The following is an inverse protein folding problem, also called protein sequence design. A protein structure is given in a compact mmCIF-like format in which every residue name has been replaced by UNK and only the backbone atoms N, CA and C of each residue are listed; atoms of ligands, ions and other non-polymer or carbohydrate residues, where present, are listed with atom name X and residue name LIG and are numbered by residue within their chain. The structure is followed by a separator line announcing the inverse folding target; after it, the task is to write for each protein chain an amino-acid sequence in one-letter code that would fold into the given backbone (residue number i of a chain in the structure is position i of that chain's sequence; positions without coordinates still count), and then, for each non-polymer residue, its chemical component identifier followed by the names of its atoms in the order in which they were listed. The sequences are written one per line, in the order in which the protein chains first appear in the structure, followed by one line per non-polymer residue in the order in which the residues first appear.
data_IF_162913372548
#
_entry.id   IF_162913372548
#
_cell.length_a   1.000
_cell.length_b   1.000
_cell.length_c   1.000
_cell.angle_alpha   90.00
_cell.angle_beta   90.00
_cell.angle_gamma   90.00
#
_symmetry.space_group_name_H-M   'P 1'
#
loop_
_entity.id
_entity.type
_entity.pdbx_description
1 polymer ?
#
# COMPACT_ATOMS: atom_id res chain seq x y z
N UNK A 1 -10.16 8.08 -17.32
CA UNK A 1 -11.46 8.17 -16.24
C UNK A 1 -12.16 6.36 -16.20
N UNK A 2 -11.96 5.82 -18.10
CA UNK A 2 -12.61 4.43 -17.80
C UNK A 2 -11.94 3.25 -16.39
N UNK A 3 -10.68 3.52 -16.59
CA UNK A 3 -9.88 2.29 -15.65
C UNK A 3 -10.62 2.48 -14.11
N UNK A 4 -10.63 4.05 -13.56
CA UNK A 4 -11.11 3.64 -12.19
C UNK A 4 -12.54 3.55 -11.98
N UNK A 5 -13.44 3.66 -12.75
CA UNK A 5 -14.90 3.43 -13.23
C UNK A 5 -15.25 1.28 -13.26
N UNK A 6 -13.82 1.15 -14.15
CA UNK A 6 -13.85 -0.27 -14.23
C UNK A 6 -13.15 -0.80 -12.89
N UNK A 7 -12.08 -0.66 -12.40
CA UNK A 7 -11.90 -0.77 -10.78
C UNK A 7 -13.26 -1.00 -10.04
N UNK A 8 -13.45 -0.18 -9.85
CA UNK A 8 -14.99 0.15 -9.01
C UNK A 8 -15.99 0.03 -9.06
N UNK A 9 -16.45 -0.97 -10.29
CA UNK A 9 -17.90 -1.73 -10.64
C UNK A 9 -17.27 -3.14 -10.92
N UNK A 10 -16.61 -3.35 -9.97
CA UNK A 10 -16.09 -4.71 -9.30
C UNK A 10 -16.84 -5.06 -8.59
N UNK A 11 -18.15 -6.22 -8.53
CA UNK A 11 -19.46 -6.27 -7.59
C UNK A 11 -18.44 -7.12 -6.55
N UNK A 12 -17.10 -8.05 -6.81
CA UNK A 12 -16.76 -9.21 -5.95
C UNK A 12 -15.71 -8.66 -5.15
N UNK A 13 -15.03 -6.91 -5.23
CA UNK A 13 -14.82 -6.44 -4.83
C UNK A 13 -14.20 -4.82 -4.31
N UNK A 14 -14.16 -4.92 -3.17
CA UNK A 14 -14.30 -3.22 -2.72
C UNK A 14 -12.79 -2.85 -3.10
N UNK A 15 -12.54 -2.63 -3.81
CA UNK A 15 -11.57 -1.55 -3.62
C UNK A 15 -10.81 -0.37 -3.16
N UNK A 16 -10.51 -0.32 -2.30
CA UNK A 16 -9.82 0.64 -1.04
C UNK A 16 -8.55 1.59 -1.72
N UNK A 17 -8.40 2.03 -2.74
CA UNK A 17 -7.00 2.57 -3.26
C UNK A 17 -6.79 3.77 -2.03
N UNK A 18 -5.47 4.13 -1.88
CA UNK A 18 -5.11 4.36 -0.67
C UNK A 18 -3.59 5.53 -1.08
N UNK A 19 -3.47 6.78 0.23
CA UNK A 19 -2.47 7.00 0.34
C UNK A 19 -1.65 6.72 1.51
N UNK A 20 -0.72 5.84 1.85
CA UNK A 20 -0.43 5.41 3.19
C UNK A 20 -0.62 5.65 4.14
N UNK A 21 0.01 7.33 4.14
CA UNK A 21 -0.23 8.11 5.66
C UNK A 21 -1.28 9.33 5.59
N UNK A 22 -2.33 8.93 4.99
CA UNK A 22 -3.23 10.00 4.97
C UNK A 22 -4.93 9.63 5.72
N UNK A 23 -4.95 10.50 6.66
CA UNK A 23 -6.33 10.50 7.50
C UNK A 23 -7.51 10.23 6.82
N UNK A 24 -7.44 11.05 5.59
CA UNK A 24 -8.97 10.99 5.18
C UNK A 24 -9.34 9.95 3.94
N UNK A 25 -8.20 8.97 3.95
CA UNK A 25 -7.94 7.62 2.89
C UNK A 25 -8.21 7.08 4.72
N UNK A 26 -7.63 7.31 5.73
CA UNK A 26 -8.33 6.23 7.22
C UNK A 26 -9.56 6.26 7.33
N UNK A 27 -10.03 7.43 7.26
CA UNK A 27 -11.95 7.44 7.51
C UNK A 27 -12.87 7.21 6.82
N UNK A 28 -12.20 6.86 5.39
CA UNK A 28 -12.69 6.48 4.05
C UNK A 28 -12.92 5.47 4.47
N UNK A 29 -11.70 4.55 4.04
CA UNK A 29 -11.84 2.97 4.62
C UNK A 29 -12.54 2.05 5.57
N UNK A 30 -12.29 3.09 6.65
CA UNK A 30 -13.28 2.76 7.78
C UNK A 30 -14.49 2.78 7.95
N UNK A 31 -15.22 3.65 7.46
CA UNK A 31 -16.48 4.07 7.17
C UNK A 31 -17.11 2.83 6.02
N UNK A 32 -16.20 2.62 4.61
CA UNK A 32 -16.54 1.48 3.74
C UNK A 32 -16.32 -0.11 3.55
N UNK A 33 -15.66 0.00 4.82
CA UNK A 33 -15.51 -1.19 5.65
C UNK A 33 -16.52 -1.75 6.24
N UNK A 34 -17.20 -1.06 7.20
CA UNK A 34 -18.14 -1.12 8.51
C UNK A 34 -19.37 -1.46 7.43
N UNK A 35 -19.58 -0.33 6.37
CA UNK A 35 -20.56 -0.31 5.84
C UNK A 35 -20.75 -1.42 4.83
N UNK A 36 -19.88 -2.20 4.46
CA UNK A 36 -20.10 -3.13 3.21
C UNK A 36 -19.75 -4.70 3.88
N UNK A 37 -19.17 -5.03 4.80
CA UNK A 37 -18.69 -5.56 5.83
C UNK A 37 -18.42 -6.87 5.41
N UNK A 38 -17.02 -6.56 4.48
CA UNK A 38 -16.34 -7.71 3.79
C UNK A 38 -16.48 -8.96 4.40
N UNK A 39 -15.99 -10.08 4.13
CA UNK A 39 -15.76 -11.44 4.34
C UNK A 39 -14.15 -11.60 4.83
N UNK A 40 -13.42 -10.58 3.90
CA UNK A 40 -11.99 -10.39 3.66
C UNK A 40 -11.53 -9.08 4.15
N UNK A 41 -10.63 -9.01 4.22
CA UNK A 41 -9.64 -7.27 4.41
C UNK A 41 -8.30 -7.57 4.17
N UNK A 42 -8.12 -7.37 3.23
CA UNK A 42 -6.55 -7.68 2.48
C UNK A 42 -5.76 -6.38 2.76
N UNK A 43 -4.49 -6.54 3.38
CA UNK A 43 -4.31 -5.04 3.63
C UNK A 43 -2.71 -4.66 2.53
N UNK A 44 -2.22 -3.88 2.37
CA UNK A 44 -0.76 -3.88 1.27
C UNK A 44 -0.23 -3.75 3.11
N UNK A 45 0.61 -4.54 2.81
CA UNK A 45 2.16 -4.97 4.09
C UNK A 45 2.62 -6.59 3.77
N UNK A 46 3.26 -6.84 4.61
CA UNK A 46 4.49 -7.82 3.89
C UNK A 46 3.52 -9.12 4.57
N UNK A 47 3.62 -9.81 3.53
CA UNK A 47 2.16 -11.11 4.09
C UNK A 47 3.05 -12.12 5.28
N UNK A 48 4.18 -12.27 5.46
CA UNK A 48 4.68 -13.24 6.63
C UNK A 48 4.54 -12.10 7.80
N UNK A 49 4.41 -11.09 7.76
CA UNK A 49 3.39 -10.30 8.95
C UNK A 49 2.29 -10.61 9.19
N UNK A 50 1.40 -11.16 8.36
CA UNK A 50 0.06 -11.84 8.46
C UNK A 50 -0.24 -12.53 10.00
N UNK A 51 0.32 -13.31 10.47
CA UNK A 51 0.58 -13.95 11.91
C UNK A 51 0.56 -12.75 13.11
N UNK A 52 1.46 -11.77 12.58
CA UNK A 52 1.38 -10.15 13.89
C UNK A 52 0.16 -9.68 13.56
N UNK A 53 -0.81 -10.04 12.66
CA UNK A 53 -2.39 -8.78 12.83
C UNK A 53 -2.98 -9.32 14.20
N UNK A 54 -3.16 -10.62 14.99
CA UNK A 54 -3.94 -10.79 16.09
C UNK A 54 -3.40 -9.47 17.18
N UNK A 55 -2.14 -9.41 17.15
CA UNK A 55 -1.61 -8.27 17.64
C UNK A 55 -1.59 -6.78 17.69
N UNK A 56 -1.45 -6.46 16.46
CA UNK A 56 -1.93 -5.10 15.46
C UNK A 56 -3.04 -4.52 15.70
N UNK A 57 -4.02 -5.29 15.95
CA UNK A 57 -5.55 -5.12 16.44
C UNK A 57 -5.85 -5.08 18.31
N UNK A 58 -5.23 -5.40 18.80
CA UNK A 58 -5.28 -6.00 19.73
C UNK A 58 -5.94 -4.47 20.85
N UNK A 59 -6.96 -4.73 21.57
CA UNK A 59 -7.62 -3.46 22.20
C UNK A 59 -6.40 -2.51 23.32
N UNK A 60 -5.45 -3.77 23.76
CA UNK A 60 -4.33 -3.11 24.51
C UNK A 60 -3.33 -2.61 23.99
N UNK A 61 -3.59 -2.86 22.61
CA UNK A 61 -2.52 -2.33 21.58
C UNK A 61 -2.75 -1.37 20.96
N UNK A 62 -1.66 0.10 21.20
CA UNK A 62 -2.06 1.83 21.35
C UNK A 62 -1.12 2.09 20.10
N UNK A 63 -1.40 2.75 19.06
CA UNK A 63 -0.52 2.85 17.81
C UNK A 63 0.29 4.51 18.57
N UNK A 64 1.71 4.78 18.55
CA UNK A 64 2.35 4.35 17.35
C UNK A 64 2.89 3.28 17.69
N UNK A 65 2.65 2.05 16.21
CA UNK A 65 3.78 0.79 16.51
C UNK A 65 4.24 0.68 15.00
N UNK A 66 4.73 -0.10 14.47
CA UNK A 66 5.06 -0.20 13.01
C UNK A 66 6.00 -2.01 13.21
N UNK A 67 5.37 -2.70 12.15
CA UNK A 67 6.15 -4.08 11.72
C UNK A 67 7.60 -3.88 11.38
N UNK A 68 8.53 -4.21 11.76
CA UNK A 68 9.68 -4.12 11.01
C UNK A 68 10.44 -5.54 10.39
N UNK A 69 10.84 -5.48 9.50
CA UNK A 69 11.22 -6.48 8.83
C UNK A 69 12.55 -6.32 8.66
N UNK A 70 13.28 -7.11 9.11
CA UNK A 70 14.97 -7.46 8.67
C UNK A 70 15.71 -8.41 8.23
N UNK A 71 16.53 -8.58 7.30
CA UNK A 71 16.50 -9.78 6.75
C UNK A 71 18.64 -9.79 6.71
N UNK A 72 19.16 -10.51 6.64
CA UNK A 72 20.86 -10.38 6.66
C UNK A 72 21.68 -11.22 5.49
N UNK A 73 21.98 -10.25 4.65
CA UNK A 73 22.36 -11.45 3.41
C UNK A 73 23.67 -11.60 3.40
N UNK A 74 24.09 -12.94 4.77
CA UNK A 74 25.24 -13.73 4.83
C UNK A 74 25.79 -13.59 3.44
N UNK A 75 25.74 -14.13 2.48
CA UNK A 75 25.65 -14.32 1.24
C UNK A 75 26.39 -13.69 0.34
N UNK A 76 26.46 -12.50 0.48
CA UNK A 76 26.50 -11.52 -0.38
C UNK A 76 25.63 -11.31 -1.78
N UNK A 77 24.42 -12.58 -1.78
CA UNK A 77 23.44 -12.71 -2.97
C UNK A 77 23.66 -11.01 -3.55
N UNK A 78 23.06 -9.98 -2.89
CA UNK A 78 22.67 -8.57 -3.51
C UNK A 78 23.90 -7.94 -3.88
N UNK A 79 24.95 -8.17 -3.82
CA UNK A 79 26.27 -7.59 -3.68
C UNK A 79 26.74 -6.59 -3.30
N UNK A 80 25.90 -6.02 -1.89
CA UNK A 80 26.01 -4.72 -1.26
C UNK A 80 26.80 -4.71 -0.11
N UNK A 81 27.73 -6.07 0.12
CA UNK A 81 28.61 -5.80 1.54
C UNK A 81 29.98 -4.98 1.06
N UNK A 82 30.56 -3.69 1.98
CA UNK A 82 31.22 -2.95 1.61
C UNK A 82 30.90 -1.78 1.04
N UNK A 83 29.12 -2.20 0.78
CA UNK A 83 28.69 -0.86 -0.39
C UNK A 83 27.35 -0.55 0.48
N UNK A 84 26.80 -1.12 1.41
CA UNK A 84 25.65 -0.75 2.27
C UNK A 84 25.99 -1.06 3.73
N UNK A 85 27.32 -1.57 3.89
CA UNK A 85 28.05 -2.04 5.76
C UNK A 85 29.38 -1.64 5.74
N UNK A 86 30.14 -1.31 7.17
CA UNK A 86 31.72 -0.31 7.16
C UNK A 86 32.39 -1.60 5.94
N UNK A 87 32.33 -2.67 5.89
CA UNK A 87 33.54 -3.27 5.08
C UNK A 87 32.97 -4.52 4.76
N UNK A 88 33.78 -5.21 3.47
CA UNK A 88 33.47 -6.50 2.32
C UNK A 88 33.23 -7.43 3.08
N UNK A 89 33.64 -7.76 4.49
CA UNK A 89 33.35 -9.28 4.89
C UNK A 89 32.53 -9.22 6.47
N UNK A 90 32.07 -7.61 6.31
CA UNK A 90 30.27 -7.43 7.41
C UNK A 90 29.24 -7.33 6.04
N UNK A 91 28.29 -9.05 6.85
CA UNK A 91 26.97 -8.62 5.82
C UNK A 91 26.37 -7.97 5.62
N UNK A 92 25.37 -7.32 4.48
CA UNK A 92 24.33 -5.78 4.75
C UNK A 92 23.15 -6.47 5.55
N UNK A 93 22.52 -5.46 6.50
CA UNK A 93 21.36 -5.90 7.49
C UNK A 93 20.53 -5.05 6.18
N UNK A 94 19.12 -5.51 5.72
CA UNK A 94 18.28 -4.58 5.19
C UNK A 94 17.06 -4.72 6.01
N UNK A 95 16.70 -3.62 6.23
CA UNK A 95 15.77 -3.44 7.19
C UNK A 95 14.22 -2.38 6.09
N UNK A 96 13.24 -2.86 6.69
CA UNK A 96 12.25 -1.89 6.19
C UNK A 96 10.97 -1.53 7.66
N UNK A 97 10.43 -1.10 8.02
CA UNK A 97 9.23 -0.53 8.87
C UNK A 97 7.51 -0.26 7.69
N UNK A 98 7.07 -1.19 8.43
CA UNK A 98 5.39 -0.65 8.05
C UNK A 98 5.18 -0.20 9.21
N UNK A 99 4.83 1.44 9.24
CA UNK A 99 4.29 2.12 10.26
C UNK A 99 2.87 2.12 10.25
N UNK A 100 1.99 2.11 11.86
CA UNK A 100 0.43 1.67 12.13
C UNK A 100 0.31 3.05 12.99
N UNK A 101 0.04 4.24 12.55
CA UNK A 101 -0.64 5.20 13.35
C UNK A 101 -2.11 5.19 13.34
N UNK A 102 -2.62 5.92 14.51
CA UNK A 102 -3.97 5.95 14.31
C UNK A 102 -4.87 6.37 13.10
N UNK A 103 -4.20 7.24 12.26
CA UNK A 103 -4.55 8.02 11.23
C UNK A 103 -4.37 6.96 9.89
N UNK A 104 -3.34 6.31 9.50
CA UNK A 104 -2.62 5.13 8.86
C UNK A 104 -3.65 4.45 7.98
N UNK A 105 -3.98 4.31 6.82
CA UNK A 105 -5.21 3.91 5.83
C UNK A 105 -5.65 2.75 6.43
N UNK A 106 -3.96 1.78 6.39
CA UNK A 106 -3.71 0.24 6.72
C UNK A 106 -4.34 -0.06 8.29
N UNK A 107 -3.89 0.91 8.90
CA UNK A 107 -4.14 0.30 10.78
C UNK A 107 -6.28 0.76 10.68
N UNK A 108 -6.13 1.68 9.92
CA UNK A 108 -7.90 2.18 10.08
C UNK A 108 -8.80 0.52 9.51
N UNK A 109 -8.34 0.53 8.65
CA UNK A 109 -8.25 -1.05 7.54
C UNK A 109 -8.76 -2.37 8.71
N UNK A 110 -7.27 -2.22 9.11
CA UNK A 110 -7.63 -3.79 10.05
C UNK A 110 -8.28 -3.43 11.38
N UNK A 111 -8.18 -2.03 11.91
CA UNK A 111 -9.56 -1.80 13.19
C UNK A 111 -11.04 -2.50 12.50
N UNK A 112 -11.31 -1.63 11.63
CA UNK A 112 -12.41 -2.14 10.99
C UNK A 112 -12.66 -3.46 10.45
N UNK A 113 -11.97 -4.01 9.49
CA UNK A 113 -12.18 -5.29 9.58
C UNK A 113 -12.33 -6.34 10.71
N UNK A 114 -11.40 -6.08 11.72
CA UNK A 114 -11.78 -6.86 12.79
C UNK A 114 -13.02 -6.54 13.26
N UNK A 115 -13.71 -5.18 13.68
CA UNK A 115 -15.03 -4.59 13.75
C UNK A 115 -15.68 -5.24 13.56
N UNK A 116 -16.18 -6.08 11.70
CA UNK A 116 -17.03 -6.27 11.18
C UNK A 116 -16.33 -8.07 11.35
N UNK A 117 -15.62 -8.26 12.18
CA UNK A 117 -15.21 -9.67 11.99
C UNK A 117 -14.74 -10.67 10.24
N UNK A 118 -14.06 -9.47 9.75
CA UNK A 118 -13.77 -10.27 8.44
C UNK A 118 -12.21 -10.89 8.84
N UNK A 119 -11.99 -12.13 8.19
CA UNK A 119 -10.11 -12.24 7.71
C UNK A 119 -9.59 -11.27 7.40
N UNK A 120 -8.57 -11.01 8.08
CA UNK A 120 -7.67 -9.83 8.00
C UNK A 120 -6.65 -10.51 7.16
N UNK A 121 -5.48 -9.81 6.22
CA UNK A 121 -4.30 -10.28 5.76
C UNK A 121 -3.42 -9.39 5.13
N UNK A 122 -2.12 -9.51 5.41
CA UNK A 122 -1.25 -8.87 4.25
C UNK A 122 -1.27 -9.73 3.12
N UNK A 123 -0.78 -8.76 2.46
CA UNK A 123 -0.67 -9.28 0.79
C UNK A 123 0.22 -9.03 0.10
N UNK A 124 1.20 -7.98 -0.18
CA UNK A 124 2.41 -7.40 -0.26
C UNK A 124 3.46 -7.76 0.01
N UNK A 125 4.44 -8.42 -0.84
CA UNK A 125 5.67 -9.37 -0.68
C UNK A 125 6.42 -9.10 0.34
N UNK A 126 7.58 -10.09 0.91
CA UNK A 126 7.91 -9.98 2.23
C UNK A 126 9.33 -9.17 1.74
N UNK A 127 10.21 -8.49 2.46
CA UNK A 127 11.00 -7.78 2.39
C UNK A 127 12.47 -8.24 1.15
N UNK A 128 12.73 -9.57 1.41
CA UNK A 128 13.60 -10.16 0.67
C UNK A 128 13.35 -10.02 -0.78
N UNK A 129 12.07 -9.71 -1.20
CA UNK A 129 12.05 -9.87 -2.82
C UNK A 129 11.89 -8.39 -3.27
N UNK A 130 11.65 -7.18 -2.14
CA UNK A 130 12.34 -5.93 -2.60
C UNK A 130 13.70 -5.35 -2.64
N UNK A 131 14.23 -6.28 -1.89
CA UNK A 131 15.51 -5.84 -1.73
C UNK A 131 16.76 -5.54 -3.45
N UNK A 132 16.63 -6.52 -4.14
CA UNK A 132 17.25 -5.72 -5.91
C UNK A 132 16.51 -4.62 -6.31
N UNK A 133 15.43 -4.15 -6.29
CA UNK A 133 15.02 -3.17 -6.74
C UNK A 133 15.18 -2.02 -5.47
N UNK A 134 14.60 -1.41 -4.33
CA UNK A 134 14.85 -0.56 -3.65
C UNK A 134 16.22 -0.22 -3.59
N UNK A 135 16.81 -1.09 -2.93
CA UNK A 135 18.23 -1.23 -2.64
C UNK A 135 19.42 -0.48 -3.29
N UNK A 136 19.23 -0.69 -4.70
CA UNK A 136 19.62 -1.12 -5.77
C UNK A 136 19.93 0.73 -6.27
N UNK A 137 18.40 0.90 -5.94
CA UNK A 137 17.69 2.24 -6.72
C UNK A 137 18.49 3.60 -5.78
N UNK A 138 18.25 3.18 -4.56
CA UNK A 138 18.12 4.21 -3.52
C UNK A 138 19.43 4.35 -2.60
N UNK A 139 20.70 3.21 -2.97
CA UNK A 139 21.98 3.11 -2.45
C UNK A 139 21.67 3.05 -0.75
N UNK A 140 20.33 2.68 -0.07
CA UNK A 140 20.01 2.46 1.59
C UNK A 140 19.41 1.21 1.94
N UNK A 141 20.36 0.54 3.21
CA UNK A 141 20.05 -0.64 3.76
C UNK A 141 18.38 -0.30 4.33
N UNK A 142 17.82 0.54 4.34
CA UNK A 142 16.62 1.03 5.32
C UNK A 142 15.69 1.79 4.54
N UNK A 143 14.48 1.02 5.03
CA UNK A 143 13.26 1.86 4.51
C UNK A 143 12.32 1.84 4.98
N UNK A 144 11.14 2.60 4.38
CA UNK A 144 9.35 2.26 4.74
C UNK A 144 8.74 2.18 3.53
N UNK A 145 7.18 2.78 3.63
CA UNK A 145 6.26 3.19 2.74
C UNK A 145 6.70 4.50 2.07
N UNK A 146 6.62 3.99 0.89
CA UNK A 146 7.34 5.63 0.18
C UNK A 146 5.99 5.91 -0.66
N UNK A 147 4.97 7.13 -0.84
CA UNK A 147 3.97 7.59 -1.52
C UNK A 147 5.17 7.61 -2.88
N UNK A 148 5.99 7.90 -3.09
CA UNK A 148 7.23 8.39 -4.23
C UNK A 148 6.94 7.85 -5.57
N UNK A 149 6.21 7.00 -5.91
CA UNK A 149 5.76 6.78 -7.37
C UNK A 149 4.47 8.14 -7.46
N UNK A 150 4.26 8.56 -6.74
CA UNK A 150 2.59 9.44 -6.99
C UNK A 150 3.22 10.93 -6.50
N UNK A 151 4.35 10.81 -5.67
CA UNK A 151 4.82 12.28 -5.34
C UNK A 151 6.08 12.63 -6.09
N UNK A 152 6.89 11.69 -7.02
CA UNK A 152 7.64 12.56 -8.12
C UNK A 152 7.08 12.44 -9.42
N UNK A 153 6.16 12.22 -9.28
CA UNK A 153 5.90 11.85 -11.14
C UNK A 153 5.98 12.74 -11.75
N UNK A 154 5.79 12.84 -12.83
CA UNK A 154 5.52 14.12 -14.03
C UNK A 154 4.47 14.46 -14.14
N UNK A 155 2.75 13.83 -13.56
CA UNK A 155 2.14 13.98 -13.42
C UNK A 155 1.80 15.17 -12.38
N UNK A 156 2.17 15.14 -11.19
CA UNK A 156 2.04 15.21 -9.96
C UNK A 156 2.75 16.71 -10.28
N UNK A 157 3.96 16.65 -10.99
CA UNK A 157 4.50 18.32 -11.02
C UNK A 157 4.15 19.16 -12.22
N UNK A 158 3.26 18.77 -13.11
CA UNK A 158 2.07 19.60 -13.93
C UNK A 158 0.87 20.30 -12.87
N UNK A 159 0.91 19.67 -11.54
CA UNK A 159 -0.71 19.65 -11.06
C UNK A 159 -0.06 21.02 -9.84
N UNK A 160 1.03 20.61 -8.95
CA UNK A 160 1.18 21.24 -8.10
C UNK A 160 1.27 22.65 -8.23
N UNK A 161 1.30 23.17 -8.90
CA UNK A 161 1.07 24.77 -8.78
C UNK A 161 2.20 25.37 -7.57
N UNK A 162 1.46 26.09 -7.14
CA UNK A 162 2.03 27.25 -6.20
C UNK A 162 2.26 25.83 -4.88
N UNK A 163 1.91 24.88 -4.53
CA UNK A 163 2.23 23.86 -3.71
C UNK A 163 3.61 23.59 -3.31
N UNK A 164 4.12 23.40 -2.07
CA UNK A 164 5.81 23.26 -1.76
C UNK A 164 6.05 21.97 -1.83
N UNK A 165 4.91 20.86 -1.50
CA UNK A 165 5.15 19.84 -0.98
C UNK A 165 3.90 18.45 -1.95
N UNK A 166 4.09 17.42 -2.17
CA UNK A 166 3.02 16.39 -2.55
C UNK A 166 2.42 16.43 -1.32
N UNK A 167 2.57 16.40 0.00
CA UNK A 167 1.53 16.38 1.48
C UNK A 167 0.51 17.66 1.19
N UNK A 168 1.42 18.63 0.97
CA UNK A 168 0.50 20.16 1.24
C UNK A 168 -0.78 20.04 -0.15
N UNK A 169 -0.35 19.72 -1.06
CA UNK A 169 -1.07 19.34 -2.27
C UNK A 169 -2.15 18.66 -1.84
N UNK A 170 -1.75 17.44 -1.81
CA UNK A 170 -2.73 16.34 -1.01
C UNK A 170 -3.65 16.78 -0.41
N UNK A 171 -3.21 17.42 1.18
CA UNK A 171 -4.15 17.80 1.73
C UNK A 171 -5.30 18.98 1.07
N UNK A 172 -5.05 20.05 0.55
CA UNK A 172 -5.68 20.91 -0.27
C UNK A 172 -6.60 20.45 -1.34
N UNK A 173 -6.21 19.02 -1.96
CA UNK A 173 -6.73 18.47 -2.81
C UNK A 173 -8.15 17.45 -2.55
N UNK A 174 -7.67 16.50 -1.73
CA UNK A 174 -8.16 15.32 -1.21
C UNK A 174 -9.37 15.40 0.39
N UNK A 175 -8.13 15.67 1.54
CA UNK A 175 -8.53 15.84 2.58
C UNK A 175 -9.15 17.28 2.97
N UNK A 176 -8.94 18.46 2.56
CA UNK A 176 -9.92 19.11 3.32
C UNK A 176 -11.05 19.61 2.06
N UNK A 177 -12.17 19.54 2.55
CA UNK A 177 -13.37 19.95 2.17
C UNK A 177 -14.70 18.85 1.74
N UNK A 178 -15.65 18.69 0.74
CA UNK A 178 -16.54 17.71 0.07
C UNK A 178 -16.13 16.42 0.02
N UNK A 179 -14.81 16.14 -0.59
CA UNK A 179 -14.50 15.13 -1.34
C UNK A 179 -14.28 13.86 -0.26
N UNK A 180 -14.20 14.42 1.14
CA UNK A 180 -14.16 13.11 2.40
C UNK A 180 -15.21 12.56 2.42
N UNK A 181 -16.36 13.59 2.24
CA UNK A 181 -17.82 13.69 2.47
C UNK A 181 -18.21 12.11 1.94
N UNK A 182 -17.97 12.44 0.51
CA UNK A 182 -18.20 11.38 -0.94
C UNK A 182 -17.20 10.17 -0.58
N UNK A 183 -17.30 9.17 0.07
CA UNK A 183 -16.28 8.03 -0.38
C UNK A 183 -16.19 7.47 -1.31
N UNK A 184 -17.05 7.45 -2.32
CA UNK A 184 -16.72 7.19 -3.59
C UNK A 184 -16.56 7.90 -4.65
N UNK A 185 -16.72 9.32 -4.47
CA UNK A 185 -15.85 10.29 -5.07
C UNK A 185 -14.49 10.54 -4.96
N UNK A 186 -14.29 10.39 -3.39
CA UNK A 186 -12.85 10.25 -3.31
C UNK A 186 -11.89 9.37 -3.63
N UNK A 187 -12.53 8.07 -3.43
CA UNK A 187 -11.72 6.89 -4.29
C UNK A 187 -11.29 6.47 -5.68
N UNK A 188 -12.34 7.11 -6.40
CA UNK A 188 -12.45 7.13 -7.89
C UNK A 188 -11.35 8.70 -8.12
N UNK A 189 -11.38 9.97 -7.42
CA UNK A 189 -10.71 10.99 -7.53
C UNK A 189 -9.14 10.42 -7.30
N UNK A 190 -9.05 9.71 -5.99
CA UNK A 190 -7.62 8.64 -5.95
C UNK A 190 -7.07 7.78 -7.65
N UNK A 191 -8.04 7.00 -7.59
CA UNK A 191 -7.74 6.09 -9.12
C UNK A 191 -7.59 6.94 -10.22
N UNK A 192 -7.99 7.62 -10.19
CA UNK A 192 -8.29 8.39 -11.44
C UNK A 192 -6.46 9.12 -11.47
N UNK A 193 -6.03 9.82 -10.21
CA UNK A 193 -4.74 10.67 -10.32
C UNK A 193 -3.92 9.51 -10.46
N UNK A 194 -3.46 8.11 -9.93
CA UNK A 194 -2.95 7.34 -9.71
C UNK A 194 -2.84 6.61 -11.05
N UNK A 195 -3.69 6.56 -11.61
CA UNK A 195 -3.49 5.81 -13.31
C UNK A 195 -3.12 7.05 -14.10
N UNK A 196 -3.47 8.07 -14.19
CA UNK A 196 -2.42 8.98 -15.08
C UNK A 196 -0.72 9.03 -14.59
N UNK A 197 -0.76 9.23 -13.01
CA UNK A 197 0.67 8.28 -12.88
C UNK A 197 0.95 7.63 -13.72
N UNK A 198 0.68 6.23 -13.46
CA UNK A 198 1.06 5.40 -14.30
C UNK A 198 0.89 5.64 -15.58
N UNK A 199 0.34 5.79 -16.24
CA UNK A 199 0.39 6.45 -18.00
C UNK A 199 1.50 6.94 -18.63
N UNK A 200 2.21 8.31 -17.38
CA UNK A 200 2.60 8.68 -18.07
C UNK A 200 4.46 8.13 -17.44
N UNK A 201 4.09 6.90 -16.97
CA UNK A 201 5.49 6.30 -16.92
C UNK A 201 5.40 4.85 -16.77
N UNK A 202 4.73 4.30 -17.78
CA UNK A 202 4.25 2.95 -18.25
C UNK A 202 5.67 1.76 -17.30
N UNK A 203 6.75 2.21 -17.70
CA UNK A 203 7.95 1.54 -17.15
C UNK A 203 8.43 1.54 -16.09
N UNK A 204 7.36 2.20 -15.44
CA UNK A 204 7.96 2.01 -13.67
C UNK A 204 7.90 1.10 -13.06
N UNK A 205 7.19 0.35 -12.62
CA UNK A 205 6.24 -0.96 -12.51
C UNK A 205 7.45 -1.79 -12.32
N UNK A 206 8.01 -2.11 -13.74
CA UNK A 206 9.38 -3.10 -13.90
C UNK A 206 10.73 -2.44 -13.10
N UNK A 207 10.92 -1.74 -13.23
CA UNK A 207 12.08 -0.82 -12.50
C UNK A 207 12.53 -0.36 -11.08
N UNK A 208 10.95 -0.58 -10.22
CA UNK A 208 10.88 -0.45 -9.11
C UNK A 208 10.29 -1.63 -7.95
N UNK A 209 10.26 -2.51 -8.97
CA UNK A 209 9.97 -3.55 -8.06
C UNK A 209 8.17 -3.59 -8.14
N UNK A 210 7.46 -2.68 -8.55
CA UNK A 210 5.91 -3.02 -8.27
C UNK A 210 5.33 -4.18 -9.44
N UNK A 211 5.87 -4.12 -9.96
CA UNK A 211 5.26 -5.71 -11.18
C UNK A 211 5.21 -6.90 -10.17
N UNK A 212 6.37 -7.01 -9.69
CA UNK A 212 6.49 -8.16 -8.87
C UNK A 212 5.69 -8.16 -7.60
N UNK A 213 5.69 -6.80 -7.12
CA UNK A 213 4.50 -6.63 -6.25
C UNK A 213 3.05 -7.30 -6.06
N UNK A 214 3.02 -6.50 -7.14
CA UNK A 214 1.01 -6.36 -7.93
C UNK A 214 0.77 -8.36 -8.12
N UNK A 215 1.77 -8.90 -8.57
CA UNK A 215 1.43 -9.96 -9.37
C UNK A 215 1.53 -10.98 -7.89
N UNK A 216 2.26 -10.37 -6.90
CA UNK A 216 2.00 -11.50 -5.61
C UNK A 216 1.13 -11.18 -4.83
N UNK A 217 0.48 -9.50 -4.64
CA UNK A 217 -0.72 -9.00 -4.07
C UNK A 217 -1.93 -9.56 -4.85
N UNK A 218 -1.95 -9.94 -6.05
CA UNK A 218 -3.19 -10.19 -7.60
C UNK A 218 -3.49 -11.59 -6.67
N UNK A 219 -2.24 -12.67 -6.90
CA UNK A 219 -2.00 -13.84 -6.14
C UNK A 219 -3.04 -14.10 -5.10
N UNK A 220 -2.69 -13.28 -3.98
CA UNK A 220 -3.05 -13.57 -2.80
C UNK A 220 -5.29 -12.69 -2.43
N UNK A 221 -5.17 -11.95 -3.84
CA UNK A 221 -6.80 -11.66 -4.04
C UNK A 221 -7.30 -12.88 -4.57
N UNK A 222 -6.71 -13.32 -5.66
CA UNK A 222 -7.30 -14.63 -6.20
C UNK A 222 -7.51 -15.57 -5.67
N UNK A 223 -6.22 -15.95 -4.55
CA UNK A 223 -6.84 -17.13 -3.31
C UNK A 223 -8.23 -17.05 -2.40
N UNK A 224 -8.11 -15.54 -2.02
CA UNK A 224 -9.31 -15.02 -0.93
C UNK A 224 -10.60 -15.12 -1.82
N UNK A 225 -10.81 -14.54 -2.95
CA UNK A 225 -11.82 -15.15 -3.77
C UNK A 225 -12.51 -16.42 -4.30
N UNK A 226 -11.59 -17.74 -4.02
CA UNK A 226 -11.40 -18.64 -4.57
C UNK A 226 -12.31 -19.26 -3.36
N UNK A 227 -11.53 -18.40 -1.70
CA UNK A 227 -12.04 -19.22 -0.78
C UNK A 227 -13.55 -18.76 -0.31
N UNK A 228 -13.68 -17.59 -0.69
CA UNK A 228 -14.88 -16.64 -0.67
C UNK A 228 -15.42 -15.85 -1.84
N UNK A 229 -16.39 -17.40 -2.70
CA UNK A 229 -16.83 -17.07 -3.70
C UNK A 229 -17.96 -16.13 -3.67
N UNK A 230 -19.34 -16.34 -2.85
CA UNK A 230 -20.30 -15.28 -2.44
C UNK A 230 -19.62 -13.90 -1.40
N UNK A 231 -18.47 -14.02 -0.99
CA UNK A 231 -18.18 -13.01 -0.29
C UNK A 231 -17.58 -11.91 -0.99
N UNK A 232 -17.92 -10.38 -0.51
CA UNK A 232 -17.12 -9.47 -0.81
C UNK A 232 -16.00 -9.04 -0.01
N UNK A 233 -14.59 -8.63 -0.85
CA UNK A 233 -13.50 -8.42 -0.41
C UNK A 233 -12.85 -7.73 -0.46
N UNK A 234 -12.59 -6.87 0.73
CA UNK A 234 -11.51 -5.10 0.46
C UNK A 234 -10.78 -5.21 0.43
N UNK A 235 -10.03 -4.92 -0.43
CA UNK A 235 -8.52 -4.68 -0.83
C UNK A 235 -7.98 -3.60 -0.61
N UNK A 236 -7.29 -3.36 0.45
CA UNK A 236 -6.51 -1.98 0.45
C UNK A 236 -5.13 -1.83 0.55
N UNK A 237 -5.31 -0.89 -0.98
CA UNK A 237 -3.42 -0.70 -1.53
C UNK A 237 -3.08 0.47 -1.56
N UNK A 238 -1.64 1.00 -2.11
CA UNK A 238 -1.19 1.90 -2.22
C UNK A 238 -2.16 2.36 -3.93
N UNK A 239 -2.53 3.60 -4.42
CA UNK A 239 -3.63 3.77 -5.10
C UNK A 239 -2.85 3.22 -6.85
N UNK A 240 -1.23 3.62 -6.57
CA UNK A 240 -0.60 3.12 -7.23
C UNK A 240 -0.54 1.84 -8.22
N UNK A 241 -0.76 0.89 -7.03
CA UNK A 241 -0.90 -0.71 -6.98
C UNK A 241 -2.38 -1.16 -7.47
N UNK A 242 -3.57 -0.07 -6.71
CA UNK A 242 -4.55 -0.90 -6.97
C UNK A 242 -5.44 -0.52 -8.55
N UNK A 243 -4.39 0.68 -9.23
CA UNK A 243 -4.77 0.70 -10.76
C UNK A 243 -4.38 -0.21 -11.26
N UNK A 244 -3.27 -1.66 -11.10
CA UNK A 244 -3.18 -2.69 -12.15
C UNK A 244 -3.66 -3.64 -11.35
N UNK A 245 -3.90 -4.21 -10.04
CA UNK A 245 -4.36 -5.55 -9.33
C UNK A 245 -5.95 -5.98 -9.97
N UNK A 246 -6.89 -5.52 -10.58
CA UNK A 246 -7.74 -5.99 -11.40
C UNK A 246 -7.37 -6.78 -12.42
N UNK A 247 -6.37 -6.71 -13.43
CA UNK A 247 -5.75 -7.12 -14.61
C UNK A 247 -4.84 -8.29 -14.53
N UNK A 248 -4.16 -7.94 -13.53
CA UNK A 248 -2.74 -8.23 -13.04
C UNK A 248 -2.97 -10.20 -13.00
#
# INVERSE_FOLDING_TARGET
MEIAQAVLADPATLWLPIRHLSPACGAVVARRIREVRPVAVLVEGPDDATPLIPYLVDPGSAPPMAVLSTYVDEKNRFGQNGILSPDPRIPVRFRSWWPLLASTAEHAALIAGRDVGAELAFIDAPLPAHIPFEHARLHRAVQGPTDGQLAESAYFDRLKGKRRSFGEWWEGTFESGEAAAAPDRFLRAILVFAAAVRALAPEAAERDGSALREAHMAWHIAAARKRHPEGVIAVVTGAFHSVALPWT
#
